data_IF_051904676217
#
_entry.id   IF_051904676217
#
_cell.length_a   1.000
_cell.length_b   1.000
_cell.length_c   1.000
_cell.angle_alpha   90.00
_cell.angle_beta   90.00
_cell.angle_gamma   90.00
#
_symmetry.space_group_name_H-M   'P 1'
#
loop_
_entity.id
_entity.type
_entity.pdbx_description
1 polymer ?
#
# COMPACT_ATOMS: atom_id res chain seq x y z
N UNK A 1 -18.71 21.87 -13.26
CA UNK A 1 -18.99 22.29 -11.52
C UNK A 1 -20.05 22.57 -11.31
N UNK A 2 -20.73 22.11 -10.28
CA UNK A 2 -22.12 22.21 -9.39
C UNK A 2 -21.38 23.55 -8.64
N UNK A 3 -22.03 24.83 -8.60
CA UNK A 3 -21.66 25.91 -7.42
C UNK A 3 -21.75 25.14 -6.40
N UNK A 4 -20.87 25.80 -5.41
CA UNK A 4 -21.53 25.35 -3.86
C UNK A 4 -21.27 23.53 -3.72
N UNK A 5 -20.96 23.19 -4.22
CA UNK A 5 -20.58 21.53 -3.83
C UNK A 5 -19.41 21.47 -2.35
N UNK A 6 -19.18 22.11 -2.15
CA UNK A 6 -17.93 22.49 -0.91
C UNK A 6 -18.76 22.30 0.60
N UNK A 7 -19.86 23.40 -0.07
CA UNK A 7 -20.33 23.87 1.62
C UNK A 7 -21.47 22.64 1.89
N UNK A 8 -22.19 22.27 0.55
CA UNK A 8 -23.18 21.32 0.68
C UNK A 8 -22.85 20.35 1.47
N UNK A 9 -21.77 19.58 1.28
CA UNK A 9 -20.79 18.37 1.66
C UNK A 9 -20.72 18.84 3.45
N UNK A 10 -20.00 20.09 3.72
CA UNK A 10 -19.73 20.40 4.91
C UNK A 10 -21.35 20.32 5.92
N UNK A 11 -22.12 20.68 5.10
CA UNK A 11 -23.50 20.93 5.93
C UNK A 11 -23.98 19.28 6.21
N UNK A 12 -24.42 18.91 5.31
CA UNK A 12 -24.58 17.33 5.12
C UNK A 12 -23.60 16.34 6.10
N UNK A 13 -22.53 16.83 6.34
CA UNK A 13 -21.57 15.84 7.64
C UNK A 13 -21.64 16.71 8.93
N UNK A 14 -21.93 17.78 9.15
CA UNK A 14 -22.61 18.70 10.12
C UNK A 14 -23.88 17.78 10.51
N UNK A 15 -24.44 18.08 9.73
CA UNK A 15 -25.90 17.36 10.16
C UNK A 15 -26.01 16.10 10.43
N UNK A 16 -25.15 15.31 9.63
CA UNK A 16 -25.45 13.88 9.82
C UNK A 16 -24.30 13.57 11.22
N UNK A 17 -23.47 14.29 12.02
CA UNK A 17 -22.50 14.03 13.13
C UNK A 17 -23.47 14.03 14.46
N UNK A 18 -24.50 14.93 14.32
CA UNK A 18 -25.72 15.35 15.45
C UNK A 18 -26.59 13.40 15.32
N UNK A 19 -26.75 13.02 14.39
CA UNK A 19 -27.57 11.20 14.12
C UNK A 19 -26.61 10.53 14.97
N UNK A 20 -27.42 9.27 15.66
CA UNK A 20 -26.47 8.19 15.70
C UNK A 20 -26.33 7.52 14.62
N UNK A 21 -25.01 6.60 14.43
CA UNK A 21 -24.47 5.92 13.71
C UNK A 21 -25.12 5.38 12.42
N UNK A 22 -26.58 4.73 12.90
CA UNK A 22 -26.92 4.09 11.71
C UNK A 22 -28.24 5.07 11.21
N UNK A 23 -28.49 6.57 11.35
CA UNK A 23 -29.17 6.74 11.02
C UNK A 23 -28.54 7.61 10.04
N UNK A 24 -26.93 7.86 10.26
CA UNK A 24 -26.77 8.83 9.25
C UNK A 24 -26.86 8.67 7.86
N UNK A 25 -26.43 9.63 6.88
CA UNK A 25 -26.89 9.53 5.33
C UNK A 25 -25.69 10.00 4.63
N UNK A 26 -24.90 10.77 5.90
CA UNK A 26 -23.23 10.89 5.26
C UNK A 26 -21.94 10.24 6.31
N UNK A 27 -21.41 9.07 6.55
CA UNK A 27 -20.68 8.48 6.94
C UNK A 27 -19.12 9.02 6.48
N UNK A 28 -18.46 9.63 7.86
CA UNK A 28 -17.50 9.67 7.66
C UNK A 28 -16.29 8.83 8.58
N UNK A 29 -15.19 8.49 8.24
CA UNK A 29 -14.37 7.83 8.70
C UNK A 29 -14.10 8.55 10.45
N UNK A 30 -14.28 8.44 11.67
CA UNK A 30 -14.14 9.07 12.65
C UNK A 30 -12.66 8.87 12.99
N UNK A 31 -12.34 7.67 13.12
CA UNK A 31 -10.76 7.48 13.40
C UNK A 31 -10.09 6.50 12.34
N UNK A 32 -8.57 6.96 12.01
CA UNK A 32 -8.15 5.88 11.25
C UNK A 32 -7.84 4.60 12.03
N UNK A 33 -8.78 3.96 12.25
CA UNK A 33 -9.12 2.83 12.31
C UNK A 33 -10.08 1.96 11.98
N UNK A 34 -10.22 0.55 12.25
CA UNK A 34 -11.40 0.10 11.83
C UNK A 34 -12.47 0.11 12.72
N UNK A 35 -14.05 0.57 12.20
CA UNK A 35 -14.79 1.05 13.07
C UNK A 35 -16.23 -0.18 12.31
N UNK A 36 -16.01 -1.11 13.26
CA UNK A 36 -17.02 -2.20 13.03
C UNK A 36 -18.56 -1.75 12.94
N UNK A 37 -18.93 -0.64 12.99
CA UNK A 37 -20.34 -0.28 13.32
C UNK A 37 -20.71 -0.26 11.89
N UNK A 38 -19.41 0.01 10.57
CA UNK A 38 -19.79 -0.08 9.24
C UNK A 38 -20.71 -1.00 8.74
N UNK A 39 -19.80 -2.46 9.49
CA UNK A 39 -20.23 -3.90 8.65
C UNK A 39 -21.94 -3.70 8.70
N UNK A 40 -22.50 -3.53 10.14
CA UNK A 40 -23.48 -4.17 10.69
C UNK A 40 -24.87 -2.61 9.95
N UNK A 41 -23.88 -1.60 9.18
CA UNK A 41 -25.00 -0.19 8.84
C UNK A 41 -25.76 -0.98 7.39
N UNK A 42 -27.27 -0.54 7.83
CA UNK A 42 -28.58 -0.66 7.19
C UNK A 42 -28.66 0.20 6.28
N UNK A 43 -28.18 0.26 4.85
CA UNK A 43 -28.28 1.32 3.75
C UNK A 43 -29.86 1.22 3.53
N UNK A 44 -30.23 2.48 3.60
CA UNK A 44 -31.77 2.91 3.40
C UNK A 44 -31.47 4.55 2.52
N UNK A 45 -32.16 4.57 1.40
CA UNK A 45 -31.91 5.56 0.65
C UNK A 45 -30.48 5.76 0.15
N UNK A 46 -29.56 6.68 0.18
CA UNK A 46 -28.76 7.48 -0.52
C UNK A 46 -27.89 7.74 0.70
N UNK A 47 -26.52 6.85 0.60
CA UNK A 47 -25.85 7.04 2.00
C UNK A 47 -24.69 7.58 1.21
N UNK A 48 -23.62 8.66 1.37
CA UNK A 48 -22.61 8.86 1.01
C UNK A 48 -20.86 8.14 2.04
N UNK A 49 -20.39 7.39 1.50
CA UNK A 49 -19.17 6.86 2.93
C UNK A 49 -18.08 7.58 1.61
N UNK A 50 -17.40 8.60 3.42
CA UNK A 50 -16.27 9.41 3.28
C UNK A 50 -15.01 9.03 3.72
N UNK A 51 -13.99 9.29 3.20
CA UNK A 51 -12.49 9.11 4.01
C UNK A 51 -12.30 7.39 3.12
N UNK A 52 -10.78 6.94 3.36
CA UNK A 52 -10.02 5.79 2.75
C UNK A 52 -10.62 4.45 3.39
N UNK A 53 -11.39 4.40 4.37
CA UNK A 53 -12.09 3.08 4.74
C UNK A 53 -10.79 1.74 4.61
N UNK A 54 -9.44 1.80 4.27
CA UNK A 54 -8.86 1.66 4.25
C UNK A 54 -8.33 0.46 5.21
N UNK A 55 -9.01 -0.98 5.30
CA UNK A 55 -8.80 -1.91 6.24
C UNK A 55 -9.31 -3.12 6.15
N UNK A 56 -8.50 -4.35 5.44
CA UNK A 56 -8.98 -5.27 4.88
C UNK A 56 -10.26 -6.27 5.92
N UNK A 57 -10.41 -5.62 7.30
CA UNK A 57 -11.74 -6.24 7.80
C UNK A 57 -12.86 -5.73 7.27
N UNK A 58 -12.82 -4.39 6.56
CA UNK A 58 -14.33 -4.60 5.71
C UNK A 58 -14.65 -5.40 4.67
N UNK A 59 -13.99 -6.14 4.14
CA UNK A 59 -14.06 -7.12 3.05
C UNK A 59 -13.21 -8.30 2.60
N UNK A 60 -13.02 -8.59 4.08
CA UNK A 60 -12.22 -10.01 4.40
C UNK A 60 -13.03 -11.08 3.91
N UNK A 61 -14.13 -11.38 4.36
CA UNK A 61 -15.15 -12.14 3.54
C UNK A 61 -15.53 -12.42 2.67
N UNK A 62 -15.03 -10.90 1.62
CA UNK A 62 -15.46 -11.15 0.06
C UNK A 62 -13.76 -10.88 -0.23
N UNK A 63 -13.28 -11.55 -0.08
CA UNK A 63 -12.33 -11.41 -0.11
C UNK A 63 -11.06 -11.45 -2.26
N UNK A 64 -12.33 -12.55 -2.64
CA UNK A 64 -12.23 -13.22 -4.02
C UNK A 64 -12.53 -12.25 -4.92
N UNK A 65 -14.03 -11.25 -4.35
CA UNK A 65 -14.83 -10.85 -5.05
C UNK A 65 -14.06 -9.34 -5.45
N UNK A 66 -13.31 -8.84 -3.93
CA UNK A 66 -12.55 -7.83 -4.49
C UNK A 66 -11.30 -7.94 -5.29
N UNK A 67 -10.89 -9.09 -5.31
CA UNK A 67 -9.34 -9.99 -6.08
C UNK A 67 -10.11 -9.63 -6.98
N UNK A 68 -10.85 -10.17 -8.01
CA UNK A 68 -12.01 -10.47 -9.37
C UNK A 68 -12.14 -8.97 -9.88
N UNK A 69 -12.51 -8.23 -8.93
CA UNK A 69 -12.97 -7.31 -9.63
C UNK A 69 -11.84 -5.67 -9.24
N UNK A 70 -10.57 -6.20 -8.60
CA UNK A 70 -9.09 -5.55 -9.33
C UNK A 70 -8.27 -6.11 -9.83
N UNK A 71 -8.70 -7.29 -10.81
CA UNK A 71 -7.61 -7.56 -11.51
C UNK A 71 -7.06 -6.75 -12.66
N UNK A 72 -5.98 -6.35 -12.04
CA UNK A 72 -4.94 -5.30 -13.26
C UNK A 72 -4.75 -5.92 -14.53
N UNK A 73 -5.45 -5.31 -15.82
CA UNK A 73 -5.28 -5.56 -17.05
C UNK A 73 -3.52 -5.42 -17.20
N UNK A 74 -2.96 -6.34 -17.72
CA UNK A 74 -1.82 -6.38 -18.15
C UNK A 74 -1.23 -5.20 -18.50
N UNK A 75 -0.25 -4.48 -18.75
CA UNK A 75 0.18 -3.68 -19.35
C UNK A 75 1.23 -4.67 -21.00
N UNK A 76 0.95 -4.06 -21.93
CA UNK A 76 0.90 -4.88 -23.22
C UNK A 76 3.00 -4.08 -23.96
N UNK A 77 3.15 -3.64 -23.11
CA UNK A 77 4.88 -2.99 -23.67
C UNK A 77 5.88 -4.25 -23.29
N UNK A 78 6.54 -3.78 -24.02
CA UNK A 78 8.23 -5.14 -23.70
C UNK A 78 8.93 -5.27 -22.38
N UNK A 79 8.83 -4.00 -21.97
CA UNK A 79 9.56 -3.63 -20.52
C UNK A 79 9.15 -4.46 -19.38
N UNK A 80 7.74 -3.67 -19.27
CA UNK A 80 6.95 -4.71 -18.60
C UNK A 80 6.90 -6.54 -18.31
N UNK A 81 6.43 -6.82 -19.59
CA UNK A 81 6.21 -8.05 -19.96
C UNK A 81 7.39 -8.80 -19.73
N UNK A 82 8.76 -8.54 -20.18
CA UNK A 82 9.86 -8.99 -19.78
C UNK A 82 10.08 -8.90 -17.93
N UNK A 83 9.90 -8.05 -17.60
CA UNK A 83 10.16 -7.96 -15.88
C UNK A 83 8.96 -8.82 -15.15
N UNK A 84 8.34 -8.72 -15.95
CA UNK A 84 6.96 -9.84 -14.89
C UNK A 84 7.51 -11.42 -15.41
N UNK A 85 8.03 -11.83 -16.53
CA UNK A 85 8.86 -13.10 -16.85
C UNK A 85 10.08 -13.22 -15.82
N UNK A 86 11.04 -12.43 -15.26
CA UNK A 86 11.63 -12.14 -14.04
C UNK A 86 10.86 -12.86 -13.20
N UNK A 87 9.75 -11.74 -12.90
CA UNK A 87 9.45 -11.86 -11.28
C UNK A 87 8.86 -13.09 -11.36
N UNK A 88 8.05 -13.82 -12.23
CA UNK A 88 7.40 -15.28 -11.97
C UNK A 88 8.63 -16.52 -12.06
N UNK A 89 9.84 -16.54 -12.67
CA UNK A 89 10.94 -17.21 -12.61
C UNK A 89 11.95 -17.10 -11.61
N UNK A 90 12.02 -16.53 -10.62
CA UNK A 90 12.34 -16.22 -9.58
C UNK A 90 11.68 -16.35 -8.33
N UNK A 91 12.72 -15.92 -7.04
CA UNK A 91 12.22 -15.87 -5.29
C UNK A 91 12.15 -14.35 -5.21
N UNK A 92 11.06 -13.72 -6.21
CA UNK A 92 11.02 -12.11 -6.54
C UNK A 92 10.55 -11.41 -4.80
N UNK A 93 10.77 -10.62 -5.25
CA UNK A 93 10.86 -9.49 -3.73
C UNK A 93 10.53 -8.34 -3.97
N UNK A 94 9.26 -7.66 -3.93
CA UNK A 94 8.70 -6.53 -4.36
C UNK A 94 9.39 -5.96 -3.08
N UNK A 95 10.43 -4.86 -3.21
CA UNK A 95 10.68 -3.33 -2.35
C UNK A 95 10.04 -2.07 -3.04
N UNK A 96 9.02 -1.84 -2.03
CA UNK A 96 8.69 -0.43 -2.21
C UNK A 96 9.14 0.88 -1.20
N UNK A 97 10.19 1.60 -2.26
CA UNK A 97 10.74 3.09 -0.98
C UNK A 97 9.78 4.37 -1.34
N UNK A 98 9.38 4.77 -0.90
CA UNK A 98 8.37 5.88 -0.84
C UNK A 98 8.76 7.11 0.03
N UNK A 99 9.04 8.40 -0.88
CA UNK A 99 9.80 9.33 -0.41
C UNK A 99 8.67 10.63 -0.05
N UNK A 100 8.13 10.46 1.10
CA UNK A 100 6.95 12.10 1.09
C UNK A 100 8.04 13.69 1.62
N UNK A 101 9.22 13.42 1.91
CA UNK A 101 9.95 14.33 1.86
C UNK A 101 11.03 13.95 1.40
N UNK A 102 12.26 14.94 1.23
CA UNK A 102 13.40 14.47 0.53
C UNK A 102 14.20 13.77 0.83
N UNK A 103 15.17 12.54 0.64
CA UNK A 103 15.59 12.08 1.37
C UNK A 103 17.17 12.75 1.92
N UNK A 104 17.63 13.92 1.59
CA UNK A 104 18.16 14.82 1.65
C UNK A 104 17.94 15.33 3.75
N UNK A 105 16.71 15.25 4.18
CA UNK A 105 16.03 15.71 5.26
C UNK A 105 15.75 14.66 6.31
N UNK A 106 16.35 13.43 6.17
CA UNK A 106 17.09 12.42 7.07
C UNK A 106 17.92 12.99 7.97
N UNK A 107 18.55 13.10 8.94
CA UNK A 107 17.79 12.29 10.13
C UNK A 107 17.54 13.79 11.30
N UNK A 108 15.95 14.54 11.63
CA UNK A 108 15.60 14.64 13.15
C UNK A 108 14.12 14.78 12.98
N UNK A 109 12.86 14.97 12.33
CA UNK A 109 11.98 15.49 12.03
C UNK A 109 11.17 14.95 11.25
N UNK A 110 11.29 14.16 10.26
CA UNK A 110 10.51 13.54 9.07
C UNK A 110 9.53 12.68 9.66
N UNK A 111 8.39 12.71 10.53
CA UNK A 111 7.44 11.89 10.67
C UNK A 111 6.75 11.18 9.42
N UNK A 112 7.20 11.45 8.57
CA UNK A 112 6.46 11.11 7.21
C UNK A 112 7.21 10.06 6.23
N UNK A 113 8.49 9.90 6.22
CA UNK A 113 9.43 8.87 5.37
C UNK A 113 9.52 7.66 6.47
N UNK A 114 9.35 6.39 6.08
CA UNK A 114 10.10 5.38 6.60
C UNK A 114 11.64 5.35 6.87
N UNK A 115 12.32 5.06 8.08
CA UNK A 115 13.57 4.87 8.00
C UNK A 115 14.66 3.84 7.02
N UNK A 116 15.93 4.26 7.07
CA UNK A 116 16.61 3.34 6.44
C UNK A 116 16.79 1.89 6.93
N UNK A 117 16.80 2.12 8.17
CA UNK A 117 17.16 1.12 8.95
C UNK A 117 16.41 0.27 9.05
N UNK A 118 14.71 0.44 8.81
CA UNK A 118 13.60 -0.35 8.44
C UNK A 118 14.01 -1.36 7.58
N UNK A 119 14.67 -1.09 6.28
CA UNK A 119 14.59 -1.73 5.09
C UNK A 119 16.00 -2.18 4.89
N UNK A 120 16.50 -2.16 5.66
CA UNK A 120 17.97 -2.99 6.16
C UNK A 120 17.97 -4.24 6.69
N UNK A 121 17.05 -4.65 7.75
CA UNK A 121 16.50 -5.25 8.65
C UNK A 121 15.81 -6.29 7.95
N UNK A 122 14.33 -5.36 7.05
CA UNK A 122 13.48 -6.46 6.57
C UNK A 122 14.57 -6.86 5.28
N UNK A 123 15.45 -6.55 4.50
CA UNK A 123 16.43 -7.20 3.74
C UNK A 123 17.22 -8.13 3.80
N UNK A 124 17.80 -7.83 5.09
CA UNK A 124 18.72 -9.09 5.87
C UNK A 124 17.63 -10.77 6.69
N UNK A 125 16.31 -10.12 6.82
CA UNK A 125 15.12 -11.29 7.30
C UNK A 125 14.79 -11.95 5.65
N UNK A 126 14.53 -11.30 4.93
CA UNK A 126 14.25 -11.86 3.76
C UNK A 126 15.61 -12.62 3.28
N UNK A 127 17.31 -12.20 3.28
CA UNK A 127 17.80 -12.75 2.93
C UNK A 127 18.37 -14.00 3.68
N UNK A 128 17.73 -13.96 4.60
CA UNK A 128 18.06 -15.38 6.11
C UNK A 128 17.31 -16.33 5.75
N UNK A 129 15.48 -15.91 5.19
CA UNK A 129 14.47 -17.05 5.33
C UNK A 129 14.28 -17.52 3.87
N UNK A 130 14.94 -16.72 2.97
CA UNK A 130 14.53 -16.99 1.27
C UNK A 130 15.68 -17.15 0.25
N UNK A 131 15.86 -18.52 -0.09
CA UNK A 131 16.94 -18.51 -1.21
C UNK A 131 17.08 -17.79 -2.26
N UNK A 132 18.41 -17.20 -2.73
CA UNK A 132 18.77 -16.88 -3.64
C UNK A 132 17.66 -15.45 -4.13
N UNK A 133 17.35 -14.56 -3.38
CA UNK A 133 15.69 -13.56 -3.55
C UNK A 133 16.08 -12.89 -4.55
N UNK A 134 15.61 -12.69 -5.68
CA UNK A 134 15.66 -11.61 -6.68
C UNK A 134 14.94 -10.10 -6.11
N UNK A 135 15.35 -9.35 -5.92
CA UNK A 135 14.55 -7.59 -5.68
C UNK A 135 14.34 -6.94 -6.63
N UNK A 136 12.58 -6.76 -6.78
CA UNK A 136 12.16 -5.56 -7.48
C UNK A 136 12.16 -4.83 -6.63
N UNK A 137 12.84 -3.61 -6.98
CA UNK A 137 12.72 -1.99 -6.53
C UNK A 137 11.99 -0.78 -7.50
N UNK A 138 10.35 -0.99 -6.52
CA UNK A 138 10.02 0.12 -6.98
C UNK A 138 9.59 1.51 -6.00
N UNK A 139 10.18 2.45 -6.58
CA UNK A 139 10.19 4.08 -6.44
C UNK A 139 10.19 5.19 -6.92
N UNK A 140 9.58 6.36 -6.80
CA UNK A 140 10.00 7.89 -7.17
C UNK A 140 11.43 7.55 -7.97
N UNK A 141 12.62 7.55 -6.86
CA UNK A 141 13.83 7.56 -7.33
C UNK A 141 14.79 6.12 -6.99
N UNK A 142 14.44 5.38 -7.95
CA UNK A 142 15.06 3.59 -8.22
C UNK A 142 15.85 3.34 -7.52
N UNK A 143 17.04 4.32 -8.52
CA UNK A 143 18.33 3.98 -8.64
C UNK A 143 19.00 4.86 -6.83
N UNK A 144 18.62 5.84 -6.88
CA UNK A 144 19.07 6.72 -5.29
C UNK A 144 18.59 5.69 -4.20
N UNK A 145 16.84 5.16 -4.49
CA UNK A 145 16.70 4.61 -3.33
C UNK A 145 17.43 2.73 -3.05
N UNK A 146 17.92 2.37 -4.30
CA UNK A 146 18.57 0.75 -3.91
C UNK A 146 19.81 1.21 -3.88
N UNK A 147 20.72 2.52 -3.54
CA UNK A 147 22.12 2.59 -2.71
C UNK A 147 21.89 2.91 -1.38
N UNK A 148 20.70 3.53 -0.73
CA UNK A 148 20.84 3.47 0.19
C UNK A 148 20.19 2.70 1.35
N UNK A 149 19.34 2.11 0.86
CA UNK A 149 18.41 0.78 1.78
C UNK A 149 19.59 -0.43 2.45
N UNK A 150 20.77 -0.73 1.58
CA UNK A 150 21.45 -1.90 1.59
C UNK A 150 21.51 -3.06 0.64
N UNK A 151 20.97 -2.56 -0.60
CA UNK A 151 21.05 -3.61 -1.49
C UNK A 151 22.53 -3.98 -2.48
N UNK A 152 23.02 -3.05 -1.75
CA UNK A 152 24.91 -3.22 -2.08
C UNK A 152 24.83 -5.02 -2.51
N UNK A 153 25.58 -5.43 -3.83
CA UNK A 153 26.17 -6.95 -3.56
C UNK A 153 24.22 -8.11 -3.72
N UNK A 154 23.63 -7.40 -3.60
CA UNK A 154 22.73 -8.11 -3.66
C UNK A 154 21.94 -8.43 -5.46
N UNK A 155 21.39 -9.02 -6.12
CA UNK A 155 20.84 -9.62 -7.43
C UNK A 155 19.13 -8.21 -7.23
N UNK A 156 19.43 -7.40 -7.50
CA UNK A 156 18.48 -6.26 -7.72
C UNK A 156 18.24 -5.31 -9.13
N UNK A 157 16.90 -5.41 -9.43
CA UNK A 157 16.73 -4.67 -10.56
C UNK A 157 15.40 -3.38 -10.47
N UNK A 158 15.98 -2.32 -10.59
CA UNK A 158 15.05 -1.51 -10.79
C UNK A 158 14.01 -0.90 -11.48
N UNK A 159 13.24 -0.68 -11.28
CA UNK A 159 12.08 -0.44 -11.93
C UNK A 159 12.03 1.06 -12.47
N UNK A 160 12.52 1.45 -14.10
CA UNK A 160 12.56 2.73 -13.63
C UNK A 160 11.52 3.54 -14.79
N UNK A 161 10.79 2.81 -16.03
CA UNK A 161 10.33 2.64 -17.18
C UNK A 161 9.14 3.48 -16.72
N UNK A 162 8.51 2.81 -15.55
CA UNK A 162 6.85 3.27 -15.18
C UNK A 162 7.07 4.80 -14.14
N UNK A 163 6.78 5.89 -14.99
CA UNK A 163 7.39 7.25 -14.81
C UNK A 163 5.93 7.90 -14.33
N UNK A 164 4.72 8.02 -14.62
CA UNK A 164 4.26 8.67 -14.59
C UNK A 164 2.69 7.91 -14.14
N UNK A 165 1.97 9.12 -13.69
CA UNK A 165 0.45 8.27 -13.19
C UNK A 165 -0.06 7.75 -14.09
N UNK A 166 -0.21 7.71 -15.82
CA UNK A 166 -1.15 6.94 -16.76
C UNK A 166 -0.09 5.48 -16.51
N UNK A 167 1.38 5.28 -16.06
CA UNK A 167 1.77 3.88 -16.24
C UNK A 167 1.55 3.45 -14.78
N UNK A 168 1.47 4.27 -13.30
CA UNK A 168 1.38 3.69 -12.18
C UNK A 168 1.10 2.35 -11.85
N UNK A 169 -0.09 2.10 -12.99
CA UNK A 169 -0.92 0.98 -12.35
C UNK A 169 0.36 -0.64 -12.99
N UNK A 170 0.75 -0.38 -14.02
CA UNK A 170 1.65 -1.35 -14.31
C UNK A 170 2.85 -1.71 -13.34
N UNK A 171 3.34 -1.25 -12.43
CA UNK A 171 3.65 -1.16 -11.50
C UNK A 171 2.99 -1.97 -10.18
N UNK A 172 1.71 -1.48 -9.92
CA UNK A 172 1.01 -2.56 -9.05
C UNK A 172 0.92 -3.87 -9.75
N UNK A 173 0.58 -4.23 -11.19
CA UNK A 173 0.34 -5.14 -11.71
C UNK A 173 1.84 -6.19 -11.51
N UNK A 174 2.97 -5.70 -11.74
CA UNK A 174 4.33 -6.16 -11.46
C UNK A 174 4.86 -6.66 -9.71
N UNK A 175 4.35 -5.82 -9.12
CA UNK A 175 4.28 -6.01 -7.28
C UNK A 175 3.50 -7.10 -7.06
N UNK A 176 1.86 -6.84 -7.83
CA UNK A 176 1.50 -8.23 -7.15
C UNK A 176 1.43 -9.48 -8.08
N UNK A 177 2.66 -9.87 -8.69
CA UNK A 177 3.52 -10.70 -9.27
C UNK A 177 4.80 -11.41 -8.69
N UNK A 178 4.58 -10.28 -7.42
CA UNK A 178 6.21 -10.58 -6.46
C UNK A 178 5.46 -12.35 -5.53
N UNK A 179 6.75 -12.51 -5.03
CA UNK A 179 6.30 -13.58 -4.02
C UNK A 179 6.56 -12.98 -2.40
N UNK A 180 7.47 -12.24 -2.60
CA UNK A 180 6.95 -11.73 -1.01
C UNK A 180 7.62 -10.57 -1.24
N UNK A 181 7.52 -9.58 -0.16
CA UNK A 181 7.12 -7.96 -0.07
C UNK A 181 7.66 -7.41 0.81
N UNK A 182 8.19 -6.23 0.78
CA UNK A 182 8.93 -4.48 1.83
C UNK A 182 8.43 -4.01 1.41
N UNK A 183 7.34 -3.67 2.41
CA UNK A 183 6.45 -2.64 1.64
C UNK A 183 6.93 -0.82 2.25
N UNK A 184 6.53 0.17 1.49
CA UNK A 184 6.44 1.66 2.44
C UNK A 184 5.46 2.04 3.46
N UNK A 185 5.33 2.48 4.01
CA UNK A 185 4.05 3.38 4.42
C UNK A 185 2.88 4.27 3.74
N UNK A 186 2.66 3.68 2.53
CA UNK A 186 1.87 3.95 1.47
C UNK A 186 1.13 2.90 0.97
N UNK A 187 0.02 3.50 0.74
CA UNK A 187 -1.52 2.30 0.37
C UNK A 187 -1.09 2.02 -1.36
N UNK A 188 -0.37 2.62 -2.01
CA UNK A 188 0.53 1.83 -3.15
C UNK A 188 0.65 0.72 -3.09
N UNK A 189 2.38 0.50 -2.18
CA UNK A 189 2.41 -0.97 -1.68
C UNK A 189 2.09 -1.73 -0.83
N UNK A 190 0.92 -1.12 -0.02
CA UNK A 190 -0.49 -1.77 0.21
C UNK A 190 -1.29 -2.49 -0.31
N UNK A 191 -1.61 -2.39 -1.24
CA UNK A 191 -2.66 -2.86 -2.13
C UNK A 191 -1.55 -3.83 -3.55
N UNK A 192 -0.39 -3.19 -3.67
CA UNK A 192 0.47 -4.22 -4.61
C UNK A 192 0.65 -5.63 -4.05
N UNK A 193 0.75 -5.41 -2.57
CA UNK A 193 0.83 -6.54 -1.31
C UNK A 193 -0.30 -7.77 -1.50
N UNK A 194 -1.21 -6.91 -0.93
CA UNK A 194 -2.66 -7.25 -0.62
C UNK A 194 -3.87 -8.19 -1.89
N UNK A 195 -3.02 -7.44 -3.25
CA UNK A 195 -3.53 -8.08 -4.47
C UNK A 195 -2.90 -9.37 -4.57
N UNK A 196 -1.65 -9.56 -4.62
CA UNK A 196 -0.40 -10.36 -4.76
C UNK A 196 -1.35 -11.77 -4.47
N UNK A 197 -1.74 -13.05 -4.75
CA UNK A 197 -2.16 -14.00 -5.09
C UNK A 197 -1.38 -15.28 -4.72
N UNK A 198 0.04 -14.50 -3.91
CA UNK A 198 0.91 -16.19 -3.56
C UNK A 198 0.61 -16.13 -1.87
N UNK A 199 -0.23 -17.60 -1.45
CA UNK A 199 -0.61 -17.57 0.16
C UNK A 199 0.77 -17.09 0.81
N UNK A 200 1.71 -18.24 0.66
CA UNK A 200 2.86 -18.17 1.38
C UNK A 200 3.46 -16.79 1.41
N UNK A 201 3.43 -15.68 1.02
CA UNK A 201 3.62 -14.53 0.52
C UNK A 201 4.68 -14.16 1.98
N UNK A 202 5.64 -13.60 2.57
CA UNK A 202 6.16 -12.85 3.57
C UNK A 202 5.85 -11.36 3.45
N UNK A 203 5.16 -10.49 3.95
CA UNK A 203 5.01 -8.78 3.64
C UNK A 203 5.79 -8.45 4.55
N UNK A 204 7.08 -7.55 4.92
CA UNK A 204 7.06 -6.81 5.91
C UNK A 204 6.90 -5.65 5.65
N UNK A 205 6.45 -4.76 6.78
CA UNK A 205 5.79 -3.30 7.32
C UNK A 205 6.48 -2.88 8.57
N UNK A 206 6.79 -1.48 7.41
CA UNK A 206 7.22 -0.86 8.95
C UNK A 206 5.99 -0.64 10.21
N UNK A 207 6.31 -0.28 11.07
CA UNK A 207 6.12 -0.22 12.19
C UNK A 207 6.15 1.80 12.36
N UNK A 208 5.56 2.09 11.77
CA UNK A 208 5.24 4.06 11.43
C UNK A 208 3.88 4.36 12.12
N UNK A 209 4.54 4.99 13.14
CA UNK A 209 3.93 5.94 14.28
C UNK A 209 3.52 7.63 13.73
N UNK A 210 3.22 7.74 12.07
CA UNK A 210 2.93 8.76 11.78
C UNK A 210 2.13 9.17 11.25
N UNK A 211 1.40 10.47 11.17
CA UNK A 211 0.20 11.14 11.08
C UNK A 211 -0.77 10.26 10.43
N UNK A 212 -0.67 8.74 9.81
CA UNK A 212 -1.41 8.37 9.25
C UNK A 212 -1.67 6.98 9.99
N UNK A 213 -1.50 6.67 11.06
CA UNK A 213 -1.13 5.63 11.99
C UNK A 213 -1.27 4.40 11.35
N UNK A 214 -0.19 4.15 10.04
CA UNK A 214 -0.65 3.10 8.68
C UNK A 214 -0.39 1.37 9.58
N UNK A 215 0.65 1.57 10.68
CA UNK A 215 0.34 0.10 11.51
C UNK A 215 -1.01 -0.67 11.97
N UNK A 216 -2.03 0.37 12.16
CA UNK A 216 -3.24 0.03 12.56
C UNK A 216 -4.11 -0.62 10.82
N UNK A 217 -3.99 -0.33 10.02
CA UNK A 217 -4.30 -0.81 8.60
C UNK A 217 -3.97 -2.11 7.76
N UNK A 218 -1.99 -2.56 8.43
CA UNK A 218 -1.52 -3.73 8.50
C UNK A 218 -2.25 -4.80 8.57
N UNK A 219 -2.61 -5.64 8.25
CA UNK A 219 -2.98 -7.56 8.21
C UNK A 219 -2.44 -7.92 9.36
N UNK A 220 -3.39 -8.62 10.11
CA UNK A 220 -3.04 -9.61 10.82
C UNK A 220 -1.69 -10.73 10.75
N UNK A 221 -1.92 -10.91 9.60
CA UNK A 221 -0.67 -11.75 8.56
C UNK A 221 0.38 -11.32 8.45
N UNK A 222 0.47 -9.73 8.20
CA UNK A 222 1.86 -9.05 7.76
C UNK A 222 2.77 -8.80 9.47
N UNK A 223 3.61 -8.72 9.27
CA UNK A 223 4.74 -8.61 9.99
C UNK A 223 5.50 -6.90 9.77
N UNK A 224 5.47 -6.76 11.25
CA UNK A 224 5.40 -5.10 11.36
C UNK A 224 6.72 -5.25 12.04
N UNK A 225 7.58 -4.76 11.21
CA UNK A 225 9.41 -4.44 11.80
C UNK A 225 9.26 -3.04 12.40
N UNK A 226 10.14 -3.54 13.50
CA UNK A 226 10.39 -2.12 14.42
C UNK A 226 11.67 -2.00 14.21
N UNK A 227 11.91 -0.73 13.96
CA UNK A 227 13.02 0.50 13.82
C UNK A 227 13.70 1.14 14.19
#
# INVERSE_FOLDING_TARGET
MEPFGRHRRLIMKYISRKKPFEKRTYIEQEKKEFDPRLLHYRVNGRVYIDSLWQDERYFNDIEDVIRNDLKIIPPNDESNQKLSKQIRNSNSVAIHVRWFASPDSFPKSSKVNVCLEYYRYAIDKISSGISSPTYFLFSDHPENAGRMIGLKGKNIRCVCHNKDEATAYADIWLMSQCKHFIIANSTFSWWGAWLASNPNKIVLCPNFKGSWNFQRLVPKRWELIDS
#
